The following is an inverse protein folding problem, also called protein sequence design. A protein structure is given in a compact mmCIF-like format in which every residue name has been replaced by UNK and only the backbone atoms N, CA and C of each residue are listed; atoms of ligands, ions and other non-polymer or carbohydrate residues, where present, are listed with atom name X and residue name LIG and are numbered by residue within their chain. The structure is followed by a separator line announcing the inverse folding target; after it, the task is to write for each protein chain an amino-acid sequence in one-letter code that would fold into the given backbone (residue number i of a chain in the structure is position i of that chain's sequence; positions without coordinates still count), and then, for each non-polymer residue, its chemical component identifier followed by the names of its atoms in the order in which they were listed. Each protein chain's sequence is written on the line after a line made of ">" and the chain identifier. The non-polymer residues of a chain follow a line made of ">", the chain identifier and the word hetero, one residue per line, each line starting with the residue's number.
data_IF_398471123575
#
_entry.id   IF_398471123575
#
_cell.length_a   1.000
_cell.length_b   1.000
_cell.length_c   1.000
_cell.angle_alpha   90.00
_cell.angle_beta   90.00
_cell.angle_gamma   90.00
#
_symmetry.space_group_name_H-M   'P 1'
#
loop_
_entity.id
_entity.type
_entity.pdbx_description
1 polymer ?
#
# COMPACT_ATOMS: atom_id res chain seq x y z
N UNK A 1 -31.24 -15.10 26.96
CA UNK A 1 -30.48 -13.91 26.71
C UNK A 1 -31.11 -12.76 26.32
N UNK A 2 -31.34 -11.76 27.20
CA UNK A 2 -32.12 -11.23 27.01
C UNK A 2 -31.45 -9.72 25.79
N UNK A 3 -32.60 -9.25 25.47
CA UNK A 3 -31.55 -8.05 24.38
C UNK A 3 -31.10 -7.21 24.86
N UNK A 4 -31.24 -6.87 26.32
CA UNK A 4 -29.95 -5.89 27.18
C UNK A 4 -29.02 -6.64 27.30
N UNK A 5 -28.69 -8.01 27.36
CA UNK A 5 -27.78 -8.89 27.87
C UNK A 5 -26.84 -8.50 26.53
N UNK A 6 -27.17 -8.24 25.09
CA UNK A 6 -26.79 -8.23 24.03
C UNK A 6 -26.05 -7.34 23.58
N UNK A 7 -26.87 -6.06 23.65
CA UNK A 7 -26.29 -4.86 23.71
C UNK A 7 -25.32 -3.81 24.77
N UNK A 8 -25.07 -4.39 25.84
CA UNK A 8 -24.70 -4.05 26.60
C UNK A 8 -23.18 -5.30 26.95
N UNK A 9 -22.79 -6.69 26.19
CA UNK A 9 -21.52 -7.11 25.21
C UNK A 9 -21.25 -6.38 24.68
N UNK A 10 -21.73 -5.93 23.40
CA UNK A 10 -21.84 -5.15 22.03
C UNK A 10 -20.94 -4.07 22.52
N UNK A 11 -21.67 -3.45 23.50
CA UNK A 11 -21.10 -1.89 24.07
C UNK A 11 -19.50 -2.17 24.66
N UNK A 12 -19.38 -3.45 25.12
CA UNK A 12 -17.96 -3.62 25.84
C UNK A 12 -16.79 -4.29 25.29
N UNK A 13 -17.75 -5.10 24.11
CA UNK A 13 -16.47 -5.10 23.19
C UNK A 13 -15.98 -4.37 22.45
N UNK A 14 -17.10 -3.65 21.53
CA UNK A 14 -16.56 -2.17 20.99
C UNK A 14 -15.46 -1.10 22.34
N UNK A 15 -16.02 -0.64 23.21
CA UNK A 15 -14.89 -0.42 24.79
C UNK A 15 -13.55 -0.50 23.92
N UNK A 16 -13.49 -2.27 24.42
CA UNK A 16 -12.41 -2.73 24.70
C UNK A 16 -11.11 -2.43 22.98
N UNK A 17 -12.06 -2.95 22.06
CA UNK A 17 -11.33 -2.72 20.67
C UNK A 17 -10.93 -1.16 20.28
N UNK A 18 -11.83 -0.45 20.99
CA UNK A 18 -11.34 0.92 20.85
C UNK A 18 -10.19 1.33 21.97
N UNK A 19 -9.89 0.73 23.21
CA UNK A 19 -8.87 1.22 24.07
C UNK A 19 -7.65 0.81 23.39
N UNK A 20 -7.94 -0.41 22.94
CA UNK A 20 -6.78 -1.30 21.84
C UNK A 20 -6.11 -0.42 21.19
N UNK A 21 -6.91 -0.06 20.28
CA UNK A 21 -6.13 0.99 19.04
C UNK A 21 -6.16 2.23 19.30
N UNK A 22 -6.27 2.63 20.50
CA UNK A 22 -5.92 4.31 21.00
C UNK A 22 -4.83 3.77 22.14
N UNK A 23 -4.32 2.73 22.16
CA UNK A 23 -3.29 2.33 23.08
C UNK A 23 -1.60 2.91 22.28
N UNK A 24 -0.86 2.81 22.67
CA UNK A 24 0.49 3.28 22.12
C UNK A 24 1.01 1.83 21.12
N UNK A 25 0.91 2.44 19.80
CA UNK A 25 1.26 1.20 18.92
C UNK A 25 -0.36 0.17 18.12
N UNK A 26 -0.84 0.32 18.79
CA UNK A 26 -2.02 0.14 18.48
C UNK A 26 -2.28 -0.02 16.81
N UNK A 27 -2.67 1.23 16.76
CA UNK A 27 -2.68 1.85 15.11
C UNK A 27 -1.84 1.40 14.17
N UNK A 28 -0.39 1.38 14.67
CA UNK A 28 0.68 0.94 13.86
C UNK A 28 0.57 -1.10 13.58
N UNK A 29 0.44 -1.13 14.49
CA UNK A 29 0.67 -2.32 14.07
C UNK A 29 -1.14 -3.21 13.32
N UNK A 30 -1.92 -2.48 13.37
CA UNK A 30 -3.31 -2.27 12.24
C UNK A 30 -2.60 -2.43 11.22
N UNK A 31 -2.23 -1.09 10.42
CA UNK A 31 -1.40 -0.76 9.38
C UNK A 31 -0.46 -1.67 8.91
N UNK A 32 0.53 -1.90 9.73
CA UNK A 32 1.36 -2.81 9.10
C UNK A 32 0.75 -4.26 9.07
N UNK A 33 0.18 -4.87 9.76
CA UNK A 33 -0.61 -6.28 9.29
C UNK A 33 -1.74 -6.02 8.21
N UNK A 34 -2.21 -4.85 7.96
CA UNK A 34 -3.00 -4.99 7.03
C UNK A 34 -2.23 -4.74 5.39
N UNK A 35 -1.12 -3.66 5.63
CA UNK A 35 -0.08 -3.91 4.41
C UNK A 35 0.53 -4.68 4.14
N UNK A 36 0.99 -5.72 4.89
CA UNK A 36 1.65 -6.82 4.91
C UNK A 36 0.52 -7.95 3.68
N UNK A 37 -0.63 -8.23 4.17
CA UNK A 37 -1.56 -8.72 3.80
C UNK A 37 -1.54 -8.47 2.30
N UNK A 38 -1.72 -6.89 1.73
CA UNK A 38 -2.10 -6.18 0.74
C UNK A 38 -0.60 -6.56 -0.09
N UNK A 39 0.78 -6.43 0.62
CA UNK A 39 1.84 -7.09 0.06
C UNK A 39 1.75 -8.01 -1.04
N UNK A 40 0.95 -9.04 -0.26
CA UNK A 40 1.02 -10.29 -0.47
C UNK A 40 0.32 -10.92 -1.90
N UNK A 41 -0.55 -9.98 -1.40
CA UNK A 41 -1.73 -10.05 -2.79
C UNK A 41 -1.49 -9.27 -3.93
N UNK A 42 -0.89 -8.10 -3.90
CA UNK A 42 -0.67 -7.57 -5.09
C UNK A 42 1.09 -6.93 -5.37
N UNK A 43 1.46 -7.11 -4.71
CA UNK A 43 3.03 -6.72 -4.80
C UNK A 43 4.38 -7.80 -5.08
N UNK A 44 3.58 -9.31 -4.26
CA UNK A 44 4.64 -10.35 -4.70
C UNK A 44 4.73 -10.81 -6.09
N UNK A 45 6.17 -10.45 -6.71
CA UNK A 45 6.53 -11.42 -7.45
C UNK A 45 7.32 -12.68 -7.67
N UNK A 46 7.50 -13.50 -8.70
CA UNK A 46 8.05 -14.73 -8.73
C UNK A 46 9.55 -14.50 -7.89
N UNK A 47 10.19 -13.28 -7.90
CA UNK A 47 11.46 -12.83 -7.34
C UNK A 47 11.49 -12.14 -6.36
N UNK A 48 10.23 -11.74 -5.21
CA UNK A 48 10.38 -10.89 -4.24
C UNK A 48 8.91 -11.49 -3.74
N UNK A 49 9.18 -12.39 -2.34
CA UNK A 49 8.18 -12.40 -1.74
C UNK A 49 8.44 -12.22 -0.35
N UNK A 50 7.53 -12.52 0.16
CA UNK A 50 7.32 -12.57 2.01
C UNK A 50 7.75 -10.88 2.73
N UNK A 51 7.41 -9.90 1.80
CA UNK A 51 6.90 -8.60 2.01
C UNK A 51 6.85 -8.02 2.79
N UNK A 52 7.76 -7.69 3.78
CA UNK A 52 7.79 -7.20 5.26
C UNK A 52 7.11 -5.61 5.39
N UNK A 53 6.15 -4.90 6.22
CA UNK A 53 6.23 -3.67 6.21
C UNK A 53 7.60 -2.99 6.88
N UNK A 54 7.85 -2.10 6.20
CA UNK A 54 9.03 -1.09 6.33
C UNK A 54 8.36 0.26 7.27
N UNK A 55 8.81 0.95 7.99
CA UNK A 55 8.67 2.18 8.86
C UNK A 55 9.59 3.24 8.16
N UNK A 56 9.28 4.14 7.85
CA UNK A 56 10.14 5.40 7.35
C UNK A 56 9.72 6.47 8.11
N UNK A 57 10.55 6.75 9.28
CA UNK A 57 10.53 8.00 9.64
C UNK A 57 9.18 7.36 11.07
N UNK A 58 8.61 8.50 11.75
CA UNK A 58 7.65 8.09 12.74
C UNK A 58 6.21 7.73 12.27
N UNK A 59 5.98 8.08 10.99
CA UNK A 59 4.65 7.97 10.46
C UNK A 59 3.97 7.53 8.87
N UNK A 60 5.15 6.89 8.20
CA UNK A 60 5.09 6.50 7.00
C UNK A 60 5.42 5.19 7.19
N UNK A 61 4.10 3.81 6.89
CA UNK A 61 4.68 2.59 6.60
C UNK A 61 4.38 1.91 5.12
N UNK A 62 5.66 1.35 4.53
CA UNK A 62 5.51 1.05 3.37
C UNK A 62 5.98 0.21 3.09
N UNK A 63 5.46 -1.00 1.97
CA UNK A 63 5.70 -1.82 1.32
C UNK A 63 6.05 -1.73 0.14
N UNK A 64 7.40 -2.35 -0.39
CA UNK A 64 8.24 -2.24 -1.44
C UNK A 64 8.49 -3.88 -2.63
N UNK A 65 8.17 -3.88 -3.27
CA UNK A 65 8.64 -4.95 -4.48
C UNK A 65 9.42 -4.36 -5.52
N UNK A 66 10.37 -5.52 -6.49
CA UNK A 66 10.85 -5.11 -7.47
C UNK A 66 10.25 -6.14 -8.63
N UNK A 67 9.77 -5.73 -9.97
CA UNK A 67 9.24 -6.78 -10.80
C UNK A 67 10.79 -6.46 -11.43
N UNK A 68 11.37 -7.71 -11.42
CA UNK A 68 12.79 -7.41 -11.99
C UNK A 68 13.20 -8.04 -14.17
N UNK A 69 11.97 -8.59 -14.41
CA UNK A 69 11.51 -8.78 -15.13
C UNK A 69 10.36 -7.81 -16.20
N UNK A 70 11.43 -7.10 -16.90
CA UNK A 70 10.59 -6.14 -17.61
C UNK A 70 10.02 -6.40 -18.63
N UNK A 71 9.88 -7.56 -18.91
CA UNK A 71 9.08 -8.52 -20.04
C UNK A 71 7.77 -8.86 -19.28
N UNK A 72 7.60 -9.11 -18.11
CA UNK A 72 6.39 -9.43 -16.81
C UNK A 72 5.98 -7.89 -17.14
N UNK A 73 6.26 -7.12 -16.78
CA UNK A 73 6.08 -5.81 -16.27
C UNK A 73 5.20 -5.28 -17.61
N UNK A 74 5.86 -5.44 -18.49
CA UNK A 74 4.60 -5.04 -19.81
C UNK A 74 3.79 -5.54 -20.10
N UNK A 75 3.15 -6.55 -19.44
CA UNK A 75 2.28 -7.37 -19.48
C UNK A 75 0.93 -6.59 -18.51
N UNK A 76 1.33 -5.43 -17.87
CA UNK A 76 0.74 -4.58 -16.94
C UNK A 76 -1.07 -4.47 -17.49
N UNK A 77 -2.06 -4.44 -17.19
CA UNK A 77 -3.19 -3.92 -18.07
C UNK A 77 -3.41 -1.84 -18.22
N UNK A 78 -2.62 -1.45 -17.23
CA UNK A 78 -2.53 0.04 -17.48
C UNK A 78 -1.78 0.44 -18.35
N UNK A 79 -2.39 0.81 -19.52
CA UNK A 79 -1.96 1.68 -20.39
C UNK A 79 -0.95 2.86 -20.20
N UNK A 80 -1.07 3.62 -19.51
CA UNK A 80 0.37 4.79 -19.33
C UNK A 80 1.15 3.98 -18.27
N UNK A 81 1.42 3.01 -17.68
CA UNK A 81 2.51 2.18 -17.14
C UNK A 81 2.89 1.64 -18.43
N UNK A 82 2.56 1.13 -19.42
CA UNK A 82 2.70 0.43 -20.40
C UNK A 82 3.60 1.60 -21.17
N UNK A 83 2.85 2.44 -21.91
CA UNK A 83 3.69 3.59 -22.67
C UNK A 83 5.15 3.94 -21.56
N UNK A 84 4.93 4.38 -20.26
CA UNK A 84 6.55 4.59 -19.80
C UNK A 84 7.28 3.19 -19.53
N UNK A 85 7.07 1.80 -19.58
CA UNK A 85 8.09 1.35 -19.53
C UNK A 85 8.68 1.20 -21.32
N UNK A 86 7.30 1.09 -22.38
CA UNK A 86 7.81 1.01 -23.78
C UNK A 86 9.13 1.94 -23.93
N UNK A 87 8.75 3.39 -23.26
CA UNK A 87 9.81 4.26 -23.06
C UNK A 87 10.87 4.14 -22.91
N UNK A 88 11.15 3.54 -21.35
CA UNK A 88 12.27 2.96 -20.94
C UNK A 88 13.39 2.11 -21.19
N UNK A 89 12.63 0.91 -22.13
CA UNK A 89 12.90 -0.14 -22.84
C UNK A 89 13.78 0.16 -24.20
N UNK A 90 12.86 1.72 -24.84
CA UNK A 90 13.66 1.95 -25.98
C UNK A 90 14.98 3.09 -25.82
N UNK A 91 14.90 3.70 -24.42
CA UNK A 91 16.15 4.03 -23.58
C UNK A 91 17.12 3.15 -23.68
N UNK A 92 17.08 2.16 -22.74
CA UNK A 92 18.01 0.96 -22.61
C UNK A 92 17.68 -0.23 -23.26
N UNK A 93 18.14 0.23 -24.92
CA UNK A 93 17.79 -1.49 -25.84
C UNK A 93 18.92 -2.55 -25.49
N UNK A 94 18.38 -3.76 -25.50
CA UNK A 94 19.07 -5.33 -26.17
C UNK A 94 19.43 -5.35 -24.66
N UNK A 95 20.48 -6.01 -24.42
CA UNK A 95 21.17 -6.54 -23.01
C UNK A 95 20.82 -5.83 -21.77
N UNK A 96 20.83 -4.26 -22.03
CA UNK A 96 20.27 -3.34 -20.84
C UNK A 96 19.12 -3.57 -20.53
N UNK A 97 18.32 -3.65 -21.32
CA UNK A 97 16.80 -3.70 -20.78
C UNK A 97 16.41 -4.92 -20.16
N UNK A 98 17.40 -5.86 -19.90
CA UNK A 98 17.07 -7.19 -19.01
C UNK A 98 17.85 -6.52 -17.62
N UNK A 99 18.62 -5.10 -17.01
CA UNK A 99 18.66 -5.00 -16.05
C UNK A 99 17.87 -4.40 -15.67
N UNK A 100 16.73 -3.47 -16.16
CA UNK A 100 15.74 -2.47 -16.16
C UNK A 100 15.04 -3.20 -15.03
N UNK A 101 14.31 -2.47 -13.92
CA UNK A 101 13.44 -2.95 -12.65
C UNK A 101 12.28 -2.35 -12.83
N UNK A 102 11.25 -2.24 -12.02
CA UNK A 102 9.81 -1.54 -11.87
C UNK A 102 9.49 -1.48 -10.07
N UNK A 103 9.64 -0.80 -9.64
CA UNK A 103 9.31 -0.65 -8.24
C UNK A 103 8.03 -0.56 -8.48
N UNK A 104 6.92 -1.32 -7.28
CA UNK A 104 5.66 -0.83 -7.24
C UNK A 104 5.62 -0.71 -5.29
N UNK A 105 4.59 0.08 -5.01
CA UNK A 105 4.85 0.27 -3.32
C UNK A 105 3.29 0.42 -3.11
N UNK A 106 3.21 0.20 -1.72
CA UNK A 106 2.09 0.98 -0.91
C UNK A 106 2.40 1.63 0.41
N UNK A 107 1.91 2.70 0.40
CA UNK A 107 2.50 3.27 1.50
C UNK A 107 1.19 4.06 2.49
N UNK A 108 1.39 4.03 3.46
CA UNK A 108 0.53 4.65 4.68
C UNK A 108 1.11 5.45 5.45
N UNK A 109 0.36 6.84 5.30
CA UNK A 109 0.92 7.49 6.45
C UNK A 109 0.21 8.26 7.09
N UNK A 110 0.34 8.35 8.57
CA UNK A 110 -0.46 8.61 8.95
C UNK A 110 0.08 10.60 9.40
N UNK A 111 -1.32 11.30 8.92
CA UNK A 111 -1.06 12.93 8.91
C UNK A 111 -1.08 13.69 9.97
N UNK A 112 -2.49 13.07 10.94
CA UNK A 112 -2.59 13.29 12.03
C UNK A 112 -3.47 12.12 12.61
N UNK A 113 -3.77 12.34 13.91
CA UNK A 113 -4.91 11.86 14.59
C UNK A 113 -6.42 11.08 14.13
N UNK A 114 -6.72 11.73 13.20
CA UNK A 114 -8.06 11.81 12.38
C UNK A 114 -7.94 11.61 11.19
N UNK A 115 -6.84 11.53 10.30
CA UNK A 115 -6.20 11.66 8.97
C UNK A 115 -5.25 10.83 9.03
N UNK A 116 -5.50 9.60 7.89
CA UNK A 116 -4.54 8.71 6.82
C UNK A 116 -4.60 8.99 5.53
N UNK A 117 -3.18 8.89 4.82
CA UNK A 117 -3.03 8.89 3.30
C UNK A 117 -2.87 7.64 2.83
N UNK A 118 -3.17 6.75 1.99
CA UNK A 118 -2.87 5.85 1.57
C UNK A 118 -2.76 5.86 -0.02
N UNK A 119 -1.32 5.36 -0.82
CA UNK A 119 -0.54 5.43 -1.73
C UNK A 119 -0.34 4.36 -2.43
N UNK A 120 -0.99 4.23 -3.67
CA UNK A 120 -0.04 2.93 -4.43
C UNK A 120 0.77 3.41 -5.39
N UNK A 121 2.28 3.30 -5.99
CA UNK A 121 2.62 3.55 -6.80
C UNK A 121 3.60 2.99 -7.14
N UNK A 122 3.26 2.82 -9.10
CA UNK A 122 4.35 2.21 -10.17
C UNK A 122 5.47 2.99 -10.40
N UNK A 123 6.64 2.70 -10.22
CA UNK A 123 7.73 3.86 -10.52
C UNK A 123 8.68 2.93 -11.08
N UNK A 124 9.34 3.30 -12.41
CA UNK A 124 10.05 2.58 -13.10
C UNK A 124 10.96 3.89 -13.52
N UNK A 125 11.61 4.88 -12.94
CA UNK A 125 12.25 5.71 -13.09
C UNK A 125 13.76 5.00 -12.13
N UNK A 126 14.05 3.90 -13.21
CA UNK A 126 15.44 3.59 -12.98
C UNK A 126 16.72 4.42 -13.53
N UNK A 127 17.98 4.03 -12.15
CA UNK A 127 17.73 2.90 -11.90
C UNK A 127 17.86 3.58 -10.29
N UNK A 128 17.20 5.03 -10.30
CA UNK A 128 17.13 5.61 -8.42
C UNK A 128 16.04 5.61 -8.23
N UNK A 129 14.57 5.44 -8.95
CA UNK A 129 13.52 5.35 -8.08
C UNK A 129 12.73 6.88 -7.28
N UNK A 130 13.62 7.59 -8.06
CA UNK A 130 13.19 8.75 -7.34
C UNK A 130 11.41 8.86 -7.83
N UNK A 131 10.89 9.57 -6.95
CA UNK A 131 9.50 9.95 -7.47
C UNK A 131 9.34 11.31 -8.28
N UNK A 132 9.31 10.58 -9.57
CA UNK A 132 9.17 11.96 -10.55
C UNK A 132 7.97 11.57 -11.48
N UNK A 133 6.61 12.64 -11.51
CA UNK A 133 5.77 12.23 -12.33
C UNK A 133 5.79 11.56 -13.55
N UNK A 134 7.06 12.05 -14.30
CA UNK A 134 6.96 11.35 -15.40
C UNK A 134 6.97 9.68 -15.55
N UNK A 135 7.78 9.65 -14.80
CA UNK A 135 8.39 7.97 -14.47
C UNK A 135 7.61 7.27 -13.58
N UNK A 136 6.52 7.71 -12.73
CA UNK A 136 5.86 7.06 -12.30
C UNK A 136 3.97 7.26 -12.22
N UNK A 137 3.50 6.28 -11.76
CA UNK A 137 1.87 6.66 -11.57
C UNK A 137 1.81 5.89 -10.31
N UNK A 138 0.67 7.45 -9.64
CA UNK A 138 0.25 6.74 -8.24
C UNK A 138 -1.25 6.55 -7.92
N UNK A 139 -1.44 6.35 -7.25
CA UNK A 139 -3.09 6.43 -6.91
C UNK A 139 -3.42 6.53 -5.43
N UNK A 140 -3.83 8.27 -5.24
CA UNK A 140 -4.09 8.09 -3.38
C UNK A 140 -5.05 8.18 -2.92
N UNK A 141 -5.60 7.66 -1.81
CA UNK A 141 -6.81 7.87 -1.60
C UNK A 141 -6.72 8.45 0.38
N UNK A 142 -7.46 9.58 0.64
CA UNK A 142 -7.56 10.31 1.98
C UNK A 142 -8.67 10.00 2.99
N UNK A 143 -8.37 9.26 4.27
CA UNK A 143 -9.26 8.82 5.22
C UNK A 143 -9.53 9.52 6.17
N UNK A 144 -10.71 10.40 6.18
CA UNK A 144 -10.67 10.81 7.89
C UNK A 144 -11.14 10.48 8.61
N UNK A 145 -11.58 10.29 9.95
CA UNK A 145 -12.68 9.84 10.88
C UNK A 145 -12.01 9.92 12.17
N UNK A 146 -13.51 10.40 12.90
CA UNK A 146 -13.35 10.86 14.29
C UNK A 146 -12.90 9.48 15.53
N UNK A 147 -13.12 7.99 14.57
CA UNK A 147 -12.81 7.14 15.99
C UNK A 147 -11.73 6.06 14.56
N UNK A 148 -11.15 5.65 15.50
CA UNK A 148 -10.08 4.47 15.21
C UNK A 148 -10.48 3.35 14.44
N UNK A 149 -11.54 2.98 15.10
CA UNK A 149 -12.58 1.90 14.62
C UNK A 149 -12.93 2.06 13.35
N UNK A 150 -13.39 3.28 12.70
CA UNK A 150 -13.89 3.45 11.67
C UNK A 150 -12.44 2.79 10.24
N UNK A 151 -11.20 3.62 10.84
CA UNK A 151 -10.05 3.59 9.95
C UNK A 151 -9.78 1.42 9.85
N UNK A 152 -9.74 0.81 11.31
CA UNK A 152 -10.06 -0.68 11.21
C UNK A 152 -10.66 -1.46 10.20
N UNK A 153 -11.78 -0.68 10.13
CA UNK A 153 -13.32 -1.22 8.89
C UNK A 153 -13.15 -0.82 7.99
N UNK A 154 -12.44 -0.06 7.40
CA UNK A 154 -12.04 0.69 6.15
C UNK A 154 -10.78 0.72 5.33
N UNK A 155 -9.86 0.75 6.32
CA UNK A 155 -8.50 0.82 5.71
C UNK A 155 -8.08 0.04 4.71
N UNK A 156 -8.54 -1.30 4.74
CA UNK A 156 -8.50 -2.12 3.58
C UNK A 156 -9.46 -1.84 2.42
N UNK A 157 -10.33 -1.56 2.57
CA UNK A 157 -11.51 -0.98 1.48
C UNK A 157 -10.58 0.28 0.25
N UNK A 158 -9.80 1.49 1.04
CA UNK A 158 -9.07 2.20 0.67
C UNK A 158 -8.44 1.69 0.08
N UNK A 159 -7.57 0.74 0.60
CA UNK A 159 -5.93 -0.04 -0.17
C UNK A 159 -6.35 -0.75 -1.05
N UNK A 160 -7.82 -1.25 -1.45
CA UNK A 160 -8.32 -1.90 -2.53
C UNK A 160 -8.30 -1.00 -3.71
N UNK A 161 -9.02 0.20 -3.00
CA UNK A 161 -8.93 1.55 -4.23
C UNK A 161 -7.80 1.74 -4.95
N UNK A 162 -6.49 1.70 -4.00
CA UNK A 162 -5.36 2.61 -4.39
C UNK A 162 -4.57 1.70 -4.99
N UNK A 163 -5.06 0.49 -4.73
CA UNK A 163 -3.90 -0.86 -5.82
C UNK A 163 -5.04 -1.46 -7.13
N UNK A 164 -5.88 -0.54 -7.30
CA UNK A 164 -6.30 -0.75 -8.75
C UNK A 164 -5.07 -0.67 -9.93
N UNK A 165 -4.40 0.33 -9.65
CA UNK A 165 -3.07 0.54 -10.56
C UNK A 165 -2.09 -0.60 -11.10
N UNK A 166 -2.11 -1.69 -9.86
CA UNK A 166 -1.63 -2.98 -10.72
C UNK A 166 -1.87 -3.73 -11.17
#
# INVERSE_FOLDING_TARGET
>A
MSEFDKEALEKKIHDQNLERLRAEGGLSSLIIFTLENFAFRYLETDTHKDISCHVEGDNVFVVRSFEEDILKALKTPNQSVKQGLISLCKKYPGAESKKLKVCQSITVTIKNDSHVSCVAEINWNYPDFSSDAEYSISKKEDIRFDDPLYLRNKLALYLESVCEIF
#
